data_IF_807177388486
#
_entry.id   IF_807177388486
#
_cell.length_a   1.000
_cell.length_b   1.000
_cell.length_c   1.000
_cell.angle_alpha   90.00
_cell.angle_beta   90.00
_cell.angle_gamma   90.00
#
_symmetry.space_group_name_H-M   'P 1'
#
loop_
_entity.id
_entity.type
_entity.pdbx_description
1 polymer ?
#
# COMPACT_ATOMS: atom_id res chain seq x y z
N UNK A 1 -29.16 -15.90 52.95
CA UNK A 1 -28.59 -15.64 51.82
C UNK A 1 -28.06 -14.47 51.42
N UNK A 2 -28.17 -13.14 51.30
CA UNK A 2 -27.67 -11.92 51.11
C UNK A 2 -25.76 -11.68 50.82
N UNK A 3 -25.41 -12.94 51.61
CA UNK A 3 -23.41 -12.60 51.19
C UNK A 3 -23.38 -13.66 50.21
N UNK A 4 -23.89 -14.95 50.15
CA UNK A 4 -23.28 -15.65 48.65
C UNK A 4 -24.14 -14.98 47.43
N UNK A 5 -24.95 -14.10 47.50
CA UNK A 5 -25.28 -13.23 46.17
C UNK A 5 -24.27 -11.98 46.12
N UNK A 6 -23.70 -10.81 46.91
CA UNK A 6 -22.98 -10.57 46.93
C UNK A 6 -21.46 -10.99 46.30
N UNK A 7 -21.10 -11.79 46.64
CA UNK A 7 -19.44 -13.21 46.11
C UNK A 7 -19.57 -13.31 44.67
N UNK A 8 -21.12 -13.63 44.58
CA UNK A 8 -21.86 -14.58 43.00
C UNK A 8 -21.29 -12.97 41.97
N UNK A 9 -22.62 -11.62 42.40
CA UNK A 9 -21.91 -10.80 41.47
C UNK A 9 -20.70 -10.07 41.58
N UNK A 10 -19.93 -10.23 42.76
CA UNK A 10 -18.35 -10.06 42.76
C UNK A 10 -17.89 -10.36 41.59
N UNK A 11 -17.70 -12.10 41.64
CA UNK A 11 -17.03 -12.98 40.37
C UNK A 11 -17.27 -12.89 39.05
N UNK A 12 -18.75 -12.78 38.95
CA UNK A 12 -19.50 -12.45 37.74
C UNK A 12 -18.27 -11.21 36.62
N UNK A 13 -18.71 -10.05 37.89
CA UNK A 13 -18.38 -8.85 37.45
C UNK A 13 -16.72 -8.78 37.10
N UNK A 14 -16.34 -9.63 37.99
CA UNK A 14 -14.31 -9.92 37.84
C UNK A 14 -14.31 -10.58 36.12
N UNK A 15 -15.19 -11.35 36.24
CA UNK A 15 -14.64 -12.48 34.96
C UNK A 15 -15.40 -11.75 33.69
N UNK A 16 -16.17 -10.84 33.72
CA UNK A 16 -16.74 -10.13 32.30
C UNK A 16 -15.75 -8.90 32.19
N UNK A 17 -14.69 -8.42 33.73
CA UNK A 17 -13.75 -7.72 33.15
C UNK A 17 -12.65 -8.22 32.49
N UNK A 18 -12.23 -9.18 33.28
CA UNK A 18 -11.47 -9.96 32.62
C UNK A 18 -11.69 -10.45 30.72
N UNK A 19 -12.63 -11.31 30.58
CA UNK A 19 -12.76 -11.11 29.53
C UNK A 19 -12.83 -10.51 28.60
N UNK A 20 -13.43 -9.34 28.70
CA UNK A 20 -13.38 -7.94 28.45
C UNK A 20 -12.15 -7.57 28.22
N UNK A 21 -11.32 -7.48 29.12
CA UNK A 21 -9.69 -7.04 28.83
C UNK A 21 -9.18 -7.75 27.37
N UNK A 22 -8.87 -9.12 27.70
CA UNK A 22 -8.99 -9.81 27.05
C UNK A 22 -9.19 -9.93 26.06
N UNK A 23 -10.53 -9.93 25.58
CA UNK A 23 -10.69 -9.70 23.55
C UNK A 23 -10.30 -7.97 23.29
N UNK A 24 -10.72 -6.89 23.58
CA UNK A 24 -10.01 -5.96 23.62
C UNK A 24 -8.11 -6.17 22.94
N UNK A 25 -7.67 -6.64 23.78
CA UNK A 25 -6.17 -7.10 23.69
C UNK A 25 -6.22 -7.73 22.12
N UNK A 26 -6.77 -8.98 22.46
CA UNK A 26 -6.71 -10.10 21.39
C UNK A 26 -7.06 -8.87 19.75
N UNK A 27 -8.06 -8.73 19.20
CA UNK A 27 -8.66 -8.03 18.96
C UNK A 27 -7.62 -6.84 18.17
N UNK A 28 -6.85 -5.81 18.93
CA UNK A 28 -5.85 -5.15 18.74
C UNK A 28 -4.43 -5.72 18.49
N UNK A 29 -4.24 -6.91 19.08
CA UNK A 29 -2.84 -7.66 18.46
C UNK A 29 -3.28 -7.96 17.06
N UNK A 30 -4.26 -8.68 16.61
CA UNK A 30 -4.68 -9.57 15.63
C UNK A 30 -4.57 -8.66 14.44
N UNK A 31 -5.34 -7.54 14.82
CA UNK A 31 -5.71 -5.97 13.78
C UNK A 31 -4.17 -5.38 13.49
N UNK A 32 -3.15 -5.76 14.48
CA UNK A 32 -1.46 -4.57 13.98
C UNK A 32 -1.08 -6.04 13.27
N UNK A 33 -1.39 -6.96 13.87
CA UNK A 33 -0.69 -8.19 12.93
C UNK A 33 -0.82 -8.65 11.69
N UNK A 34 -1.83 -8.14 11.15
CA UNK A 34 -2.53 -8.06 10.05
C UNK A 34 -2.29 -6.96 9.27
N UNK A 35 -1.95 -6.14 9.64
CA UNK A 35 -2.01 -4.74 8.83
C UNK A 35 -0.01 -4.62 8.63
N UNK A 36 0.48 -5.17 9.70
CA UNK A 36 2.11 -5.61 9.54
C UNK A 36 2.41 -6.49 8.26
N UNK A 37 1.64 -7.59 7.92
CA UNK A 37 1.39 -8.52 6.81
C UNK A 37 1.37 -7.88 5.85
N UNK A 38 -0.01 -7.05 6.10
CA UNK A 38 -0.39 -6.62 4.31
C UNK A 38 0.55 -5.92 4.38
N UNK A 39 1.22 -4.71 4.85
CA UNK A 39 2.18 -3.70 4.54
C UNK A 39 3.85 -4.78 4.14
N UNK A 40 4.30 -5.38 4.51
CA UNK A 40 4.85 -5.95 3.84
C UNK A 40 4.85 -6.86 2.51
N UNK A 41 3.53 -7.14 2.44
CA UNK A 41 3.07 -7.19 1.09
C UNK A 41 3.33 -6.84 0.49
N UNK A 42 2.06 -5.69 0.47
CA UNK A 42 2.11 -4.40 -0.54
C UNK A 42 3.49 -3.80 -0.87
N UNK A 43 4.67 -3.71 -0.39
CA UNK A 43 6.06 -3.16 -0.08
C UNK A 43 7.09 -4.31 -1.07
N UNK A 44 6.68 -5.90 -1.23
CA UNK A 44 7.10 -7.03 -1.95
C UNK A 44 6.51 -6.72 -3.40
N UNK A 45 5.28 -6.60 -3.37
CA UNK A 45 4.41 -6.03 -4.51
C UNK A 45 4.88 -4.97 -5.03
N UNK A 46 5.22 -4.16 -4.50
CA UNK A 46 5.57 -2.82 -5.29
C UNK A 46 7.04 -3.04 -5.74
N UNK A 47 7.63 -4.01 -5.57
CA UNK A 47 9.73 -4.24 -5.63
C UNK A 47 9.28 -4.71 -7.29
N UNK A 48 7.84 -6.42 -6.91
CA UNK A 48 7.96 -6.74 -8.05
C UNK A 48 7.82 -6.09 -9.32
N UNK A 49 6.75 -4.97 -8.73
CA UNK A 49 6.27 -4.21 -10.30
C UNK A 49 6.96 -3.07 -10.73
N UNK A 50 8.07 -2.36 -9.61
CA UNK A 50 9.25 -1.80 -9.99
C UNK A 50 10.31 -2.48 -10.93
N UNK A 51 10.51 -4.11 -10.43
CA UNK A 51 11.39 -4.29 -11.60
C UNK A 51 10.84 -5.37 -13.03
N UNK A 52 9.38 -5.20 -12.91
CA UNK A 52 8.54 -5.67 -14.07
C UNK A 52 8.67 -4.28 -14.71
N UNK A 53 8.46 -3.37 -14.81
CA UNK A 53 8.65 -2.01 -15.09
C UNK A 53 10.17 -1.33 -15.81
N UNK A 54 10.95 -1.86 -14.94
CA UNK A 54 12.02 -1.51 -15.59
C UNK A 54 12.67 -3.14 -16.52
N UNK A 55 12.31 -4.30 -16.41
CA UNK A 55 12.37 -5.30 -17.42
C UNK A 55 11.64 -4.60 -18.37
N UNK A 56 10.38 -3.94 -18.44
CA UNK A 56 9.90 -3.65 -19.81
C UNK A 56 10.00 -2.61 -20.25
N UNK A 57 10.42 -1.38 -19.72
CA UNK A 57 11.70 -0.61 -20.51
C UNK A 57 12.81 -0.86 -21.30
N UNK A 58 13.63 -2.10 -20.49
CA UNK A 58 14.96 -2.13 -21.22
C UNK A 58 14.61 -3.11 -22.30
N UNK A 59 13.31 -3.90 -22.97
CA UNK A 59 13.00 -4.81 -24.02
C UNK A 59 12.28 -3.73 -24.75
N UNK A 60 12.19 -2.59 -24.93
CA UNK A 60 12.00 -1.23 -25.69
C UNK A 60 13.52 -1.03 -26.67
N UNK A 61 13.09 -1.40 -28.04
CA UNK A 61 14.16 -0.94 -28.70
C UNK A 61 15.10 0.32 -28.59
N UNK A 62 16.12 0.39 -28.41
CA UNK A 62 17.07 1.74 -27.63
C UNK A 62 16.83 2.57 -28.92
N UNK A 63 15.45 3.33 -29.25
CA UNK A 63 15.29 4.11 -30.89
C UNK A 63 15.47 5.41 -29.83
N UNK A 64 15.62 5.89 -28.28
CA UNK A 64 15.34 6.47 -27.95
C UNK A 64 16.53 6.71 -27.09
N UNK A 65 17.22 8.23 -26.88
CA UNK A 65 17.95 8.18 -25.31
C UNK A 65 17.31 8.34 -24.05
N UNK A 66 15.90 8.87 -24.26
CA UNK A 66 14.96 9.19 -22.97
C UNK A 66 13.52 8.22 -23.35
N UNK A 67 13.05 7.79 -22.20
CA UNK A 67 11.99 6.93 -22.61
C UNK A 67 10.82 7.77 -23.00
N UNK A 68 9.91 8.17 -23.62
CA UNK A 68 9.19 8.60 -24.09
C UNK A 68 7.65 8.81 -23.45
N UNK A 69 6.87 9.73 -22.74
CA UNK A 69 5.32 9.43 -22.30
C UNK A 69 4.77 8.52 -22.24
N UNK A 70 4.60 8.43 -23.98
CA UNK A 70 3.40 7.69 -24.83
C UNK A 70 4.22 6.17 -24.02
N UNK A 71 5.24 5.70 -23.98
CA UNK A 71 5.57 4.42 -23.50
C UNK A 71 6.12 4.35 -22.08
N UNK A 72 5.68 4.87 -21.60
CA UNK A 72 5.48 4.76 -19.48
C UNK A 72 3.99 4.40 -19.86
N UNK A 73 2.95 5.22 -20.23
CA UNK A 73 1.75 5.06 -20.58
C UNK A 73 1.59 4.00 -20.90
N UNK A 74 2.12 2.67 -22.09
CA UNK A 74 1.64 1.54 -21.89
C UNK A 74 2.29 0.77 -21.59
N UNK A 75 3.34 0.86 -20.99
CA UNK A 75 3.85 0.37 -19.48
C UNK A 75 2.81 -0.20 -18.43
N UNK A 76 2.45 1.11 -18.19
CA UNK A 76 1.41 1.74 -16.80
C UNK A 76 0.23 0.43 -17.26
N UNK A 77 -0.20 0.53 -18.49
CA UNK A 77 -1.34 -0.17 -18.83
C UNK A 77 -1.57 -1.43 -18.98
N UNK A 78 0.18 -1.74 -19.08
CA UNK A 78 0.37 -3.25 -19.43
C UNK A 78 0.86 -4.31 -17.78
N UNK A 79 1.17 -3.35 -16.64
CA UNK A 79 1.06 -3.22 -15.76
C UNK A 79 -0.43 -3.74 -14.95
N UNK A 80 -0.96 -2.53 -15.01
CA UNK A 80 -2.23 -2.61 -14.56
C UNK A 80 -3.41 -3.99 -14.62
N UNK A 81 -3.05 -4.32 -16.12
CA UNK A 81 -3.70 -5.63 -16.51
C UNK A 81 -3.39 -6.88 -16.29
N UNK A 82 -1.87 -6.58 -16.00
CA UNK A 82 -0.37 -7.91 -16.06
C UNK A 82 -1.20 -8.02 -14.39
N UNK A 83 -1.42 -7.78 -13.41
CA UNK A 83 -1.83 -7.99 -12.06
C UNK A 83 -3.11 -8.74 -11.74
N UNK A 84 -2.56 -10.15 -11.23
CA UNK A 84 -3.70 -11.05 -11.07
C UNK A 84 -4.16 -11.16 -9.66
N UNK A 85 -4.30 -9.64 -9.33
CA UNK A 85 -5.72 -9.51 -8.15
C UNK A 85 -6.00 -7.89 -8.50
N UNK A 86 -7.39 -7.66 -9.34
CA UNK A 86 -7.60 -6.69 -9.77
C UNK A 86 -8.19 -5.66 -8.66
N UNK A 87 -7.28 -5.46 -7.71
CA UNK A 87 -7.77 -4.45 -6.43
C UNK A 87 -6.41 -3.57 -6.23
N UNK A 88 -5.93 -3.25 -7.57
CA UNK A 88 -4.24 -2.77 -7.32
C UNK A 88 -4.88 -1.29 -8.42
N UNK A 89 -4.50 -0.12 -8.04
CA UNK A 89 -4.67 1.43 -8.72
C UNK A 89 -2.82 1.43 -8.48
N UNK A 90 -2.71 2.31 -9.68
CA UNK A 90 -1.15 2.79 -10.19
C UNK A 90 -1.14 3.91 -10.37
N UNK A 91 -0.01 4.40 -10.04
CA UNK A 91 0.18 6.33 -10.93
C UNK A 91 1.70 5.93 -10.99
N UNK A 92 2.04 6.73 -11.87
CA UNK A 92 3.25 6.33 -12.57
C UNK A 92 3.86 8.30 -12.89
N UNK A 93 4.41 8.74 -12.40
CA UNK A 93 4.62 10.59 -12.70
C UNK A 93 6.17 10.42 -12.97
N UNK A 94 6.45 11.96 -13.47
CA UNK A 94 7.84 12.15 -13.74
C UNK A 94 8.49 12.68 -12.60
N UNK A 95 9.69 13.21 -12.75
CA UNK A 95 10.34 13.79 -11.56
C UNK A 95 9.66 15.10 -11.36
N UNK A 96 9.01 15.94 -12.38
CA UNK A 96 8.45 17.24 -11.57
C UNK A 96 6.90 17.03 -11.13
N UNK A 97 6.59 15.67 -10.90
CA UNK A 97 5.24 15.49 -10.51
C UNK A 97 4.05 15.00 -11.46
N UNK A 98 4.39 15.44 -12.81
CA UNK A 98 3.45 15.38 -14.10
C UNK A 98 3.40 13.82 -13.84
N UNK A 99 1.41 13.33 -13.89
CA UNK A 99 1.32 12.15 -13.88
C UNK A 99 1.59 11.74 -15.26
N UNK A 100 2.05 10.83 -15.63
CA UNK A 100 2.35 9.93 -16.96
C UNK A 100 1.37 8.89 -16.69
N UNK A 101 0.79 7.93 -16.14
CA UNK A 101 -0.13 7.39 -15.98
C UNK A 101 -0.84 6.87 -15.09
N UNK A 102 -2.16 7.04 -14.68
CA UNK A 102 -2.78 6.83 -13.54
C UNK A 102 -4.73 5.62 -14.22
N UNK A 103 -4.77 4.87 -12.86
CA UNK A 103 -5.60 3.45 -12.91
C UNK A 103 -6.76 4.80 -12.30
N UNK A 104 -8.29 4.31 -13.15
CA UNK A 104 -9.11 4.60 -13.02
C UNK A 104 -9.40 4.41 -11.12
N UNK A 105 -9.84 5.73 -10.30
CA UNK A 105 -10.03 5.62 -9.19
C UNK A 105 -8.92 6.00 -8.27
N UNK A 106 -7.89 5.67 -8.61
CA UNK A 106 -6.65 6.06 -7.68
C UNK A 106 -6.82 7.73 -6.85
N UNK A 107 -6.88 7.77 -6.12
CA UNK A 107 -7.48 8.33 -5.04
C UNK A 107 -5.92 9.19 -3.80
N UNK A 108 -5.16 8.71 -4.12
CA UNK A 108 -3.43 9.26 -3.59
C UNK A 108 -2.71 10.34 -3.59
N UNK A 109 -2.86 10.61 -2.14
CA UNK A 109 -2.12 12.40 -2.39
C UNK A 109 -1.00 11.99 -2.24
N UNK A 110 -0.13 13.14 -3.49
CA UNK A 110 0.89 12.99 -4.08
C UNK A 110 1.40 14.02 -2.79
N UNK A 111 1.11 15.08 -1.81
CA UNK A 111 1.89 15.49 -1.21
C UNK A 111 2.61 15.04 0.13
N UNK A 112 2.37 13.78 0.13
CA UNK A 112 3.00 13.03 1.15
C UNK A 112 4.56 12.13 1.51
N UNK A 113 5.21 12.90 0.47
CA UNK A 113 6.61 12.36 0.87
C UNK A 113 7.58 13.22 0.55
N UNK A 114 7.71 13.77 1.11
CA UNK A 114 8.42 15.34 1.76
C UNK A 114 9.90 14.30 1.86
N UNK A 115 10.41 13.14 2.07
CA UNK A 115 11.72 12.33 2.24
C UNK A 115 11.69 11.59 0.53
N UNK A 116 12.19 12.46 -0.17
CA UNK A 116 12.79 11.76 -1.56
C UNK A 116 14.16 11.19 -1.04
N UNK A 117 14.57 10.01 -0.70
CA UNK A 117 15.83 9.36 -1.14
C UNK A 117 15.42 8.38 -2.31
N UNK A 118 16.91 8.40 -3.31
CA UNK A 118 16.92 7.80 -4.26
C UNK A 118 16.42 6.28 -4.21
N UNK A 119 16.43 5.10 -3.13
CA UNK A 119 16.14 4.32 -3.09
C UNK A 119 15.31 3.94 -2.16
N UNK A 120 14.57 4.88 -1.33
CA UNK A 120 13.86 4.81 -0.27
C UNK A 120 12.62 4.06 -1.15
N UNK A 121 12.11 2.97 -0.27
CA UNK A 121 10.33 2.74 -0.09
C UNK A 121 9.61 3.25 0.58
N UNK A 122 9.14 3.95 0.83
CA UNK A 122 8.10 4.57 1.34
C UNK A 122 6.60 3.68 1.85
N UNK A 123 5.67 3.82 2.38
CA UNK A 123 4.12 3.21 2.33
C UNK A 123 3.63 4.19 3.46
N UNK A 124 2.14 4.31 3.25
CA UNK A 124 1.47 4.57 4.05
C UNK A 124 0.24 4.27 3.92
N UNK A 125 -0.36 4.27 5.28
CA UNK A 125 -1.79 3.32 5.48
C UNK A 125 -2.83 5.06 5.79
N UNK A 126 -3.44 4.47 4.78
CA UNK A 126 -4.70 5.87 4.42
C UNK A 126 -5.76 5.07 4.24
N UNK A 127 -6.90 5.94 5.72
CA UNK A 127 -8.13 5.79 5.95
C UNK A 127 -9.17 6.25 5.07
N UNK A 128 -9.94 5.71 4.18
CA UNK A 128 -11.03 6.44 3.73
C UNK A 128 -12.21 6.07 3.45
N UNK A 129 -13.07 6.26 4.32
CA UNK A 129 -14.36 6.07 4.95
C UNK A 129 -14.54 4.80 5.80
N UNK A 130 -14.89 3.30 5.38
CA UNK A 130 -14.68 2.38 6.18
C UNK A 130 -13.36 1.31 5.38
N UNK A 131 -12.73 1.99 4.69
CA UNK A 131 -11.84 1.03 4.23
C UNK A 131 -10.15 1.75 3.90
N UNK A 132 -9.81 1.33 4.38
CA UNK A 132 -8.26 1.10 4.67
C UNK A 132 -7.18 0.77 3.37
N UNK A 133 -6.33 1.67 2.98
CA UNK A 133 -5.75 1.50 2.02
C UNK A 133 -4.12 1.33 1.84
N UNK A 134 -3.24 0.81 1.53
CA UNK A 134 -1.63 0.51 1.91
C UNK A 134 -1.46 1.02 0.43
N UNK A 135 -0.98 2.48 0.06
CA UNK A 135 -0.09 3.40 -0.63
C UNK A 135 1.38 2.95 -0.51
N UNK A 136 1.85 2.51 -1.68
CA UNK A 136 3.34 2.80 -1.72
C UNK A 136 3.85 3.64 -2.35
N UNK A 137 5.15 4.09 -2.14
CA UNK A 137 6.06 5.10 -3.48
C UNK A 137 7.32 4.36 -3.61
N UNK A 138 7.67 4.13 -4.91
CA UNK A 138 9.01 3.72 -5.29
C UNK A 138 9.58 4.59 -6.33
N UNK A 139 10.76 5.06 -6.33
CA UNK A 139 11.20 5.52 -7.53
C UNK A 139 12.07 4.39 -7.93
N UNK A 140 12.20 4.59 -9.49
CA UNK A 140 12.75 4.23 -10.52
C UNK A 140 13.37 5.21 -11.58
N UNK A 141 14.63 5.15 -11.82
CA UNK A 141 15.96 5.38 -13.19
C UNK A 141 15.77 4.50 -14.19
N UNK A 142 15.19 4.89 -15.25
CA UNK A 142 15.07 3.92 -16.17
C UNK A 142 15.63 5.05 -17.45
N UNK A 143 16.74 5.21 -18.63
CA UNK A 143 17.24 5.26 -19.59
C UNK A 143 17.31 6.55 -19.80
N UNK A 144 18.30 6.93 -18.32
CA UNK A 144 18.12 8.72 -17.71
C UNK A 144 17.15 9.29 -17.34
N UNK A 145 15.69 9.07 -16.73
CA UNK A 145 14.73 9.65 -16.60
C UNK A 145 14.39 8.53 -15.12
N UNK A 146 13.99 10.04 -14.53
CA UNK A 146 13.68 9.43 -13.08
C UNK A 146 12.09 9.41 -12.94
N UNK A 147 11.39 8.23 -12.39
CA UNK A 147 9.89 8.31 -12.32
C UNK A 147 9.53 7.85 -11.14
N UNK A 148 8.01 8.43 -10.68
CA UNK A 148 7.68 7.71 -9.19
C UNK A 148 7.02 6.70 -9.50
N UNK A 149 6.76 5.52 -9.05
CA UNK A 149 5.56 4.28 -8.93
C UNK A 149 5.15 4.79 -8.01
N UNK A 150 3.96 4.30 -7.80
CA UNK A 150 3.26 4.48 -6.73
C UNK A 150 1.89 3.54 -6.69
N UNK A 151 1.28 2.93 -6.17
CA UNK A 151 0.79 2.01 -5.76
C UNK A 151 -0.19 2.10 -4.62
N UNK A 152 -1.72 1.80 -4.58
CA UNK A 152 -2.47 1.57 -4.04
C UNK A 152 -3.31 0.66 -3.56
N UNK A 153 -3.23 -0.37 -2.39
CA UNK A 153 -4.08 -1.23 -2.14
C UNK A 153 -5.06 -1.60 -1.62
N UNK A 154 -6.53 -2.06 -1.23
CA UNK A 154 -7.11 -2.10 -0.46
C UNK A 154 -6.54 -3.27 0.10
N UNK A 155 -7.08 -2.82 1.94
CA UNK A 155 -6.77 -4.10 3.03
C UNK A 155 -8.06 -4.40 3.79
N UNK A 156 -9.31 -3.78 3.74
CA UNK A 156 -10.11 -4.15 3.98
C UNK A 156 -10.53 -5.53 3.68
#
# INVERSE_FOLDING_TARGET
MKFSWKILLCTMLIMAAACGASGYFFVNYVFQTSMERETRQALDESSILRFAFETAALNIPSKYDVLPDGTVEQIGVYLENSGQHGNRLLRISDENDKVLYVSEGFTGDTSLWEERGENTRVYRVVQSGDSYYIQTQTRINVSDRLLTLETMKNVT
#
